data_IF_504111446037
#
_entry.id   IF_504111446037
#
_cell.length_a   1.000
_cell.length_b   1.000
_cell.length_c   1.000
_cell.angle_alpha   90.00
_cell.angle_beta   90.00
_cell.angle_gamma   90.00
#
_symmetry.space_group_name_H-M   'P 1'
#
loop_
_entity.id
_entity.type
_entity.pdbx_description
1 polymer ?
#
# COMPACT_ATOMS: atom_id res chain seq x y z
N UNK A 1 16.58 6.41 -10.44
CA UNK A 1 17.59 5.50 -11.18
C UNK A 1 18.59 4.69 -10.64
N UNK A 2 18.76 4.38 -9.17
CA UNK A 2 19.11 3.10 -8.44
C UNK A 2 18.52 1.66 -8.95
N UNK A 3 17.37 1.61 -8.84
CA UNK A 3 16.55 0.49 -9.27
C UNK A 3 16.70 0.10 -10.45
N UNK A 4 16.98 1.05 -11.58
CA UNK A 4 17.18 0.64 -12.81
C UNK A 4 18.48 0.05 -13.39
N UNK A 5 19.34 0.94 -12.78
CA UNK A 5 20.58 0.52 -12.86
C UNK A 5 20.96 -0.90 -12.18
N UNK A 6 20.11 -1.71 -10.93
CA UNK A 6 19.84 -3.18 -10.03
C UNK A 6 19.31 -3.71 -11.16
N UNK A 7 18.43 -3.48 -11.98
CA UNK A 7 17.70 -4.11 -12.83
C UNK A 7 18.53 -4.46 -14.08
N UNK A 8 19.14 -3.96 -14.69
CA UNK A 8 19.90 -3.62 -15.86
C UNK A 8 21.03 -4.30 -15.43
N UNK A 9 21.59 -4.30 -14.14
CA UNK A 9 22.95 -5.38 -13.42
C UNK A 9 22.12 -6.66 -13.46
N UNK A 10 20.81 -6.84 -13.21
CA UNK A 10 20.47 -8.34 -12.96
C UNK A 10 20.48 -8.94 -14.88
N UNK A 11 19.90 -8.27 -15.31
CA UNK A 11 19.43 -8.66 -16.66
C UNK A 11 20.79 -8.67 -17.26
N UNK A 12 22.11 -8.33 -17.15
CA UNK A 12 23.19 -8.77 -17.65
C UNK A 12 24.11 -9.96 -17.10
N UNK A 13 24.21 -9.82 -15.80
CA UNK A 13 23.86 -11.54 -14.74
C UNK A 13 22.93 -12.14 -15.54
N UNK A 14 22.01 -12.42 -16.07
CA UNK A 14 21.43 -13.24 -16.43
C UNK A 14 21.27 -13.30 -17.67
N UNK A 15 22.03 -12.64 -18.58
CA UNK A 15 22.32 -12.99 -20.11
C UNK A 15 23.39 -13.89 -20.11
N UNK A 16 23.99 -13.22 -19.04
CA UNK A 16 25.61 -14.31 -19.01
C UNK A 16 25.71 -15.49 -18.55
N UNK A 17 24.81 -15.64 -17.04
CA UNK A 17 24.68 -17.09 -16.96
C UNK A 17 24.00 -17.36 -17.87
N UNK A 18 22.82 -17.52 -18.80
CA UNK A 18 22.18 -18.01 -20.12
C UNK A 18 23.50 -18.25 -20.94
N UNK A 19 23.81 -17.14 -21.25
CA UNK A 19 25.22 -17.27 -22.72
C UNK A 19 26.25 -18.34 -21.99
N UNK A 20 26.73 -18.35 -20.68
CA UNK A 20 27.64 -19.59 -20.34
C UNK A 20 27.46 -20.82 -20.33
N UNK A 21 25.94 -21.04 -19.50
CA UNK A 21 24.89 -22.21 -19.60
C UNK A 21 24.84 -23.07 -20.84
N UNK A 22 24.19 -21.70 -21.97
CA UNK A 22 24.32 -22.60 -23.08
C UNK A 22 25.62 -23.00 -23.92
N UNK A 23 26.36 -22.23 -23.51
CA UNK A 23 27.72 -22.64 -24.40
C UNK A 23 28.23 -24.37 -23.66
N UNK A 24 27.93 -24.40 -22.09
CA UNK A 24 28.63 -25.43 -21.61
C UNK A 24 27.23 -26.78 -21.76
N UNK A 25 26.15 -26.13 -21.79
CA UNK A 25 25.18 -27.35 -22.27
C UNK A 25 25.01 -27.75 -23.37
N UNK A 26 25.80 -27.65 -24.47
CA UNK A 26 25.56 -27.97 -26.44
C UNK A 26 25.38 -29.08 -26.62
N UNK A 27 25.24 -30.10 -25.36
CA UNK A 27 25.02 -31.46 -25.82
C UNK A 27 23.50 -32.18 -25.60
N UNK A 28 23.17 -31.36 -25.06
CA UNK A 28 21.26 -32.02 -24.67
C UNK A 28 20.48 -31.77 -25.21
N UNK A 29 19.35 -32.97 -25.97
CA UNK A 29 18.87 -32.89 -26.69
C UNK A 29 17.70 -32.47 -26.51
N UNK A 30 17.08 -32.27 -25.35
CA UNK A 30 15.88 -31.75 -24.96
C UNK A 30 15.79 -31.09 -23.40
N UNK A 31 15.38 -29.57 -23.62
CA UNK A 31 15.39 -28.11 -22.51
C UNK A 31 13.92 -28.45 -22.23
N UNK A 32 12.74 -29.34 -22.51
CA UNK A 32 11.25 -29.47 -22.25
C UNK A 32 11.31 -29.71 -20.59
N UNK A 33 12.26 -30.42 -20.45
CA UNK A 33 12.09 -30.59 -18.86
C UNK A 33 12.35 -30.20 -17.97
N UNK A 34 13.66 -28.27 -18.29
CA UNK A 34 14.28 -27.39 -17.40
C UNK A 34 13.16 -26.74 -17.62
N UNK A 35 12.69 -25.92 -19.19
CA UNK A 35 11.39 -25.37 -19.19
C UNK A 35 10.13 -25.45 -18.64
N UNK A 36 9.91 -26.96 -18.46
CA UNK A 36 8.93 -27.21 -17.04
C UNK A 36 9.14 -26.74 -15.67
N UNK A 37 10.48 -27.07 -15.41
CA UNK A 37 10.71 -26.61 -14.21
C UNK A 37 11.09 -25.14 -13.63
N UNK A 38 11.27 -24.32 -14.76
CA UNK A 38 11.23 -22.83 -14.75
C UNK A 38 9.66 -22.48 -14.59
N UNK A 39 8.95 -22.95 -15.25
CA UNK A 39 7.19 -22.85 -15.25
C UNK A 39 6.88 -23.01 -13.61
N UNK A 40 7.01 -24.15 -13.23
CA UNK A 40 7.02 -24.56 -11.95
C UNK A 40 7.93 -23.21 -10.95
N UNK A 41 8.39 -22.75 -11.02
CA UNK A 41 9.33 -22.06 -10.15
C UNK A 41 8.30 -20.75 -10.39
N UNK A 42 8.06 -20.19 -11.38
CA UNK A 42 7.57 -18.65 -11.96
C UNK A 42 6.45 -18.87 -11.36
N UNK A 43 5.52 -20.25 -11.65
CA UNK A 43 4.31 -19.76 -10.88
C UNK A 43 4.26 -19.90 -9.49
N UNK A 44 5.40 -20.49 -9.03
CA UNK A 44 5.16 -20.59 -7.65
C UNK A 44 5.33 -19.44 -7.03
N UNK A 45 6.46 -18.76 -7.61
CA UNK A 45 7.01 -17.25 -7.14
C UNK A 45 5.81 -16.50 -7.14
N UNK A 46 4.77 -16.60 -8.42
CA UNK A 46 3.88 -15.63 -8.62
C UNK A 46 2.63 -16.08 -7.82
N UNK A 47 2.43 -17.01 -7.32
CA UNK A 47 1.39 -17.34 -6.56
C UNK A 47 1.69 -16.86 -4.80
N UNK A 48 3.25 -16.79 -4.45
CA UNK A 48 3.62 -16.29 -3.33
C UNK A 48 3.43 -15.10 -3.18
N UNK A 49 3.51 -14.26 -4.39
CA UNK A 49 3.57 -12.86 -4.50
C UNK A 49 2.20 -12.85 -4.30
N UNK A 50 1.15 -12.89 -5.28
CA UNK A 50 0.05 -12.76 -5.32
C UNK A 50 -0.35 -12.96 -3.79
N UNK A 51 -0.07 -13.79 -2.79
CA UNK A 51 -1.03 -14.26 -1.44
C UNK A 51 0.17 -13.05 -0.87
N UNK A 52 1.10 -12.37 -0.73
CA UNK A 52 1.70 -11.72 0.12
C UNK A 52 0.89 -10.14 -0.19
N UNK A 53 0.70 -9.65 -1.61
CA UNK A 53 0.13 -8.74 -1.55
C UNK A 53 -1.04 -8.42 -1.40
N UNK A 54 -2.36 -9.86 -1.92
CA UNK A 54 -3.82 -10.01 -1.47
C UNK A 54 -3.93 -9.79 -0.23
N UNK A 55 -2.94 -10.42 0.96
CA UNK A 55 -2.96 -9.96 2.21
C UNK A 55 -2.99 -9.03 3.09
N UNK A 56 -2.15 -8.16 2.05
CA UNK A 56 -1.83 -7.24 2.78
C UNK A 56 -2.45 -5.60 2.44
N UNK A 57 -3.72 -6.13 1.66
CA UNK A 57 -4.86 -5.69 0.84
C UNK A 57 -6.07 -5.70 1.48
N UNK A 58 -6.40 -6.95 1.93
CA UNK A 58 -7.42 -7.97 2.51
C UNK A 58 -7.46 -6.98 3.92
N UNK A 59 -6.08 -7.24 4.78
CA UNK A 59 -5.79 -6.73 6.10
C UNK A 59 -5.56 -5.12 5.67
N UNK A 60 -6.53 -4.20 4.98
CA UNK A 60 -6.39 -2.46 5.24
C UNK A 60 -5.20 -1.78 5.46
N UNK A 61 -4.16 -2.38 5.60
CA UNK A 61 -2.45 -2.16 6.21
C UNK A 61 -2.25 -1.32 5.28
N UNK A 62 -2.19 -1.83 4.11
CA UNK A 62 -1.76 -1.30 2.75
C UNK A 62 -1.76 0.57 2.54
N UNK A 63 -3.06 0.23 2.55
CA UNK A 63 -3.47 1.66 2.04
C UNK A 63 -4.00 2.74 3.17
N UNK A 64 -3.27 2.48 4.16
CA UNK A 64 -4.08 3.31 5.10
C UNK A 64 -3.77 4.43 5.49
N UNK A 65 -3.68 5.26 4.52
CA UNK A 65 -3.35 6.74 4.55
C UNK A 65 -4.48 7.40 5.17
N UNK A 66 -5.50 7.39 4.67
CA UNK A 66 -6.62 7.89 5.27
C UNK A 66 -7.06 7.98 6.95
N UNK A 67 -6.53 6.83 7.58
CA UNK A 67 -6.80 6.69 8.84
C UNK A 67 -5.59 7.68 9.55
N UNK A 68 -4.79 8.32 9.14
CA UNK A 68 -3.64 9.09 9.99
C UNK A 68 -4.63 10.49 9.92
N UNK A 69 -4.32 11.17 10.86
CA UNK A 69 -5.07 12.94 11.12
C UNK A 69 -4.35 13.78 9.58
N UNK A 70 -2.78 13.29 10.31
CA UNK A 70 -2.08 14.65 9.13
C UNK A 70 -2.86 14.79 7.76
N UNK A 71 -2.77 13.40 6.80
CA UNK A 71 -3.57 13.37 5.65
C UNK A 71 -4.86 13.85 5.62
N UNK A 72 -5.88 14.04 6.37
CA UNK A 72 -7.25 14.39 6.37
C UNK A 72 -7.25 16.05 6.19
N UNK A 73 -6.50 16.93 6.71
CA UNK A 73 -6.33 18.42 6.35
C UNK A 73 -5.55 18.52 5.44
N UNK A 74 -5.25 18.09 4.29
CA UNK A 74 -4.26 18.26 3.56
C UNK A 74 -5.16 18.76 2.06
N UNK A 75 -5.07 19.76 1.43
CA UNK A 75 -5.92 19.98 0.19
C UNK A 75 -5.43 19.13 -1.07
N UNK A 76 -6.88 18.28 -1.53
CA UNK A 76 -6.49 17.49 -2.40
C UNK A 76 -5.97 17.82 -3.75
N UNK A 77 -5.85 19.33 -3.93
CA UNK A 77 -4.71 19.77 -4.89
C UNK A 77 -3.65 20.05 -5.11
N UNK A 78 -2.92 19.80 -3.77
CA UNK A 78 -1.66 19.46 -3.10
C UNK A 78 -1.31 18.23 -2.51
N UNK A 79 -2.16 16.96 -3.27
CA UNK A 79 -1.30 15.81 -2.77
C UNK A 79 -0.64 15.29 -3.96
N UNK A 80 0.51 14.47 -3.65
CA UNK A 80 1.31 13.68 -4.62
C UNK A 80 0.04 12.53 -5.73
N UNK A 81 0.49 12.27 -6.59
CA UNK A 81 -0.17 11.23 -7.65
C UNK A 81 -0.40 10.20 -6.57
N UNK A 82 0.65 9.59 -6.11
CA UNK A 82 0.74 8.48 -5.22
C UNK A 82 -0.07 9.00 -4.19
N UNK A 83 -0.14 9.60 -3.16
CA UNK A 83 -1.11 9.43 -2.64
C UNK A 83 -2.39 9.69 -2.05
N UNK A 84 -2.53 10.54 -3.59
CA UNK A 84 -4.35 10.63 -4.22
C UNK A 84 -4.67 9.13 -4.71
N UNK A 85 -3.76 7.95 -4.91
CA UNK A 85 -3.98 6.82 -5.27
C UNK A 85 -4.34 6.09 -3.88
N UNK A 86 -3.30 6.16 -2.83
CA UNK A 86 -3.60 5.65 -1.35
C UNK A 86 -4.94 6.24 -0.81
N UNK A 87 -4.79 7.08 -1.19
CA UNK A 87 -5.93 7.93 -0.29
C UNK A 87 -7.14 7.93 -0.91
N UNK A 88 -7.40 7.24 -2.16
CA UNK A 88 -8.72 6.77 -2.93
C UNK A 88 -8.79 5.90 -2.71
N UNK A 89 -7.61 4.47 -2.47
CA UNK A 89 -7.96 3.03 -2.33
C UNK A 89 -8.08 2.77 -0.80
N UNK A 90 -7.60 3.74 0.29
CA UNK A 90 -7.55 3.63 1.84
C UNK A 90 -8.55 4.61 2.18
N UNK A 91 -9.36 5.31 0.96
CA UNK A 91 -11.07 5.98 1.46
C UNK A 91 -11.90 4.30 2.09
N UNK A 92 -11.81 3.33 1.34
CA UNK A 92 -12.80 2.67 1.53
C UNK A 92 -12.40 1.01 1.69
N UNK A 93 -12.17 0.88 3.04
CA UNK A 93 -12.06 -0.53 3.63
C UNK A 93 -11.94 -1.48 2.66
N UNK A 94 -13.77 -1.84 2.45
CA UNK A 94 -14.14 -2.91 1.64
C UNK A 94 -13.90 -2.88 0.23
N UNK A 95 -13.43 -1.71 -0.69
CA UNK A 95 -12.98 -1.79 -1.86
C UNK A 95 -11.19 -2.12 -1.92
N UNK A 96 -10.61 -1.62 -1.13
CA UNK A 96 -9.34 -2.43 -0.85
C UNK A 96 -9.13 -3.88 -0.36
N UNK A 97 -10.25 -4.24 0.39
CA UNK A 97 -10.38 -5.94 0.71
C UNK A 97 -10.65 -6.70 -0.18
N UNK A 98 -11.60 -5.84 -1.16
CA UNK A 98 -12.26 -6.75 -2.86
C UNK A 98 -10.86 -6.89 -3.32
N UNK A 99 -10.28 -6.12 -4.11
CA UNK A 99 -9.30 -6.16 -4.76
C UNK A 99 -8.10 -6.76 -3.61
N UNK A 100 -7.67 -7.09 -3.01
CA UNK A 100 -6.81 -7.74 -2.14
C UNK A 100 -7.06 -9.60 -2.43
N UNK A 101 -8.66 -9.42 -2.13
CA UNK A 101 -9.24 -10.71 -2.02
C UNK A 101 -9.16 -11.70 -3.66
N UNK A 102 -9.37 -10.52 -4.76
CA UNK A 102 -8.72 -10.91 -5.96
C UNK A 102 -7.67 -11.34 -5.78
N UNK A 103 -6.59 -10.76 -5.39
CA UNK A 103 -5.27 -10.87 -5.86
C UNK A 103 -5.27 -12.36 -4.86
N UNK A 104 -5.21 -12.56 -3.63
CA UNK A 104 -5.36 -13.40 -2.66
C UNK A 104 -5.78 -14.78 -3.61
N UNK A 105 -7.21 -15.02 -3.77
CA UNK A 105 -7.79 -15.85 -4.66
C UNK A 105 -6.83 -16.82 -5.90
N UNK A 106 -6.35 -15.13 -6.58
CA UNK A 106 -5.53 -15.75 -7.91
C UNK A 106 -4.05 -16.40 -7.22
N UNK A 107 -3.35 -16.02 -6.03
CA UNK A 107 -2.63 -16.73 -5.51
C UNK A 107 -2.72 -18.35 -4.86
N UNK A 108 -3.89 -18.56 -4.33
CA UNK A 108 -4.34 -19.33 -3.72
C UNK A 108 -4.40 -20.78 -4.88
N UNK A 109 -5.06 -20.26 -6.15
CA UNK A 109 -5.77 -21.22 -7.48
C UNK A 109 -4.44 -21.45 -8.09
N UNK A 110 -3.48 -21.01 -8.30
CA UNK A 110 -1.90 -20.72 -8.59
C UNK A 110 -1.13 -22.01 -8.06
N UNK A 111 -1.33 -22.05 -6.57
CA UNK A 111 -0.86 -23.50 -6.01
C UNK A 111 -1.37 -24.91 -6.42
N UNK A 112 -2.34 -25.03 -6.57
CA UNK A 112 -2.78 -26.53 -7.15
C UNK A 112 -2.68 -26.40 -9.14
N UNK A 113 -2.76 -27.55 -9.11
CA UNK A 113 -2.42 -27.98 -10.88
C UNK A 113 -3.11 -28.07 -11.30
N UNK A 114 -4.59 -28.14 -10.73
CA UNK A 114 -6.18 -28.44 -11.61
C UNK A 114 -6.54 -26.63 -12.27
N UNK A 115 -5.92 -26.01 -11.25
CA UNK A 115 -6.63 -24.54 -10.73
C UNK A 115 -5.96 -23.17 -11.29
N UNK A 116 -4.55 -23.63 -11.59
CA UNK A 116 -3.46 -22.83 -11.54
C UNK A 116 -3.81 -21.51 -12.90
N UNK A 117 -4.44 -22.07 -14.03
CA UNK A 117 -4.66 -21.72 -15.00
C UNK A 117 -5.47 -20.43 -14.85
N UNK A 118 -6.55 -20.91 -14.54
CA UNK A 118 -7.59 -20.00 -13.43
C UNK A 118 -6.73 -18.29 -12.48
N UNK A 119 -6.11 -19.09 -11.88
CA UNK A 119 -5.53 -18.25 -11.09
C UNK A 119 -4.63 -17.42 -11.90
N UNK A 120 -3.59 -17.80 -12.80
CA UNK A 120 -2.93 -17.04 -14.26
C UNK A 120 -3.48 -16.03 -14.47
N UNK A 121 -4.63 -16.25 -15.04
CA UNK A 121 -5.60 -15.39 -15.94
C UNK A 121 -6.13 -14.35 -14.77
N UNK A 122 -6.71 -14.73 -13.50
CA UNK A 122 -7.39 -13.66 -12.96
C UNK A 122 -5.61 -12.46 -12.33
N UNK A 123 -4.69 -13.37 -12.15
CA UNK A 123 -3.48 -12.84 -11.53
C UNK A 123 -3.16 -11.74 -12.64
N UNK A 124 -3.68 -12.22 -13.90
CA UNK A 124 -3.60 -10.99 -15.02
C UNK A 124 -4.61 -9.81 -15.42
N UNK A 125 -5.39 -10.33 -14.83
CA UNK A 125 -6.07 -8.50 -15.03
C UNK A 125 -6.36 -8.12 -13.87
N UNK A 126 -5.37 -8.40 -12.59
CA UNK A 126 -5.20 -7.83 -10.96
C UNK A 126 -3.77 -7.04 -11.27
N UNK A 127 -2.91 -8.30 -11.99
CA UNK A 127 -1.21 -6.76 -12.26
C UNK A 127 -1.66 -6.07 -12.98
N UNK A 128 -2.38 -6.17 -14.37
CA UNK A 128 -2.44 -5.50 -15.28
C UNK A 128 -3.44 -3.97 -14.74
N UNK A 129 -4.65 -4.16 -13.82
CA UNK A 129 -4.66 -3.17 -13.36
C UNK A 129 -3.58 -2.31 -11.95
N UNK A 130 -2.68 -3.13 -11.48
CA UNK A 130 -1.61 -2.86 -10.29
C UNK A 130 -0.77 -1.97 -11.33
N UNK A 131 -0.27 -2.47 -12.56
CA UNK A 131 0.65 -2.13 -12.94
C UNK A 131 0.43 -0.78 -13.85
N UNK A 132 -0.80 -0.53 -14.18
CA UNK A 132 -1.53 0.54 -14.95
C UNK A 132 -1.74 1.71 -13.69
N UNK A 133 -1.94 1.25 -12.73
CA UNK A 133 -1.90 2.40 -11.38
C UNK A 133 -0.56 2.88 -11.18
N UNK A 134 0.35 1.92 -11.16
CA UNK A 134 1.50 2.01 -10.80
C UNK A 134 2.35 3.13 -11.83
N UNK A 135 2.28 3.04 -13.10
CA UNK A 135 2.39 3.87 -13.78
C UNK A 135 1.89 5.18 -14.24
N UNK A 136 0.70 5.44 -14.18
CA UNK A 136 -0.19 6.75 -14.26
C UNK A 136 -0.06 7.66 -12.79
N UNK A 137 0.12 6.99 -11.67
CA UNK A 137 0.02 7.46 -10.56
C UNK A 137 0.92 7.52 -9.82
N UNK A 138 2.44 7.48 -10.70
CA UNK A 138 3.85 7.78 -10.45
C UNK A 138 4.17 7.02 -9.08
N UNK A 139 4.04 5.65 -8.91
CA UNK A 139 4.29 4.93 -7.83
C UNK A 139 5.70 4.20 -8.14
N UNK A 140 6.36 4.64 -6.92
CA UNK A 140 7.81 3.66 -7.45
C UNK A 140 7.93 2.40 -7.15
N UNK A 141 6.83 1.60 -7.50
CA UNK A 141 7.01 -0.06 -7.66
C UNK A 141 6.46 -0.60 -9.44
N UNK A 142 6.43 0.58 -10.15
CA UNK A 142 6.10 -0.12 -11.44
C UNK A 142 6.59 -1.32 -12.15
N UNK A 143 8.12 -1.45 -12.02
CA UNK A 143 9.01 -2.47 -12.35
C UNK A 143 8.65 -3.66 -11.79
N UNK A 144 8.27 -4.07 -10.28
CA UNK A 144 8.18 -5.44 -9.76
C UNK A 144 6.39 -5.66 -10.09
N UNK A 145 5.51 -4.92 -10.60
CA UNK A 145 4.29 -4.79 -10.58
C UNK A 145 4.04 -5.28 -12.69
N UNK A 146 5.00 -4.81 -13.28
CA UNK A 146 5.07 -5.16 -14.64
C UNK A 146 5.81 -6.62 -15.39
N UNK A 147 7.17 -7.10 -13.76
CA UNK A 147 7.65 -8.31 -13.80
C UNK A 147 6.69 -9.22 -13.18
N UNK A 148 5.76 -9.14 -12.24
CA UNK A 148 4.55 -10.03 -12.30
C UNK A 148 3.81 -10.60 -13.16
N UNK A 149 3.22 -9.13 -13.69
CA UNK A 149 2.02 -9.43 -14.96
C UNK A 149 3.27 -10.07 -16.16
N UNK A 150 4.18 -9.59 -16.17
CA UNK A 150 4.95 -10.58 -17.25
C UNK A 150 4.87 -11.87 -17.25
N UNK A 151 5.62 -12.31 -15.83
CA UNK A 151 5.33 -13.72 -15.56
C UNK A 151 4.22 -14.47 -15.63
N UNK A 152 2.59 -13.92 -14.91
CA UNK A 152 1.41 -14.25 -15.00
C UNK A 152 0.64 -14.63 -16.59
N UNK A 153 1.28 -13.91 -17.76
CA UNK A 153 1.32 -14.00 -18.83
C UNK A 153 2.16 -15.24 -19.39
N UNK A 154 3.49 -15.39 -19.48
CA UNK A 154 4.48 -15.80 -20.02
C UNK A 154 3.89 -17.79 -19.31
N UNK A 155 3.60 -17.37 -18.22
CA UNK A 155 2.60 -18.70 -17.66
C UNK A 155 1.73 -19.54 -18.03
N UNK A 156 1.46 -19.00 -19.04
CA UNK A 156 -0.48 -18.62 -19.86
C UNK A 156 0.12 -19.64 -21.05
N UNK A 157 1.37 -19.36 -21.80
CA UNK A 157 1.94 -19.55 -23.12
C UNK A 157 1.68 -21.10 -23.57
N UNK A 158 2.19 -22.02 -22.58
CA UNK A 158 1.56 -23.69 -23.30
C UNK A 158 -0.23 -24.06 -23.36
N UNK A 159 -0.55 -22.49 -22.87
CA UNK A 159 -2.47 -22.70 -22.99
C UNK A 159 -2.17 -21.18 -24.35
N UNK A 160 -1.85 -20.61 -24.94
CA UNK A 160 -2.16 -19.75 -25.94
C UNK A 160 -3.04 -20.06 -27.05
N UNK A 161 -2.89 -21.14 -27.51
CA UNK A 161 -3.72 -21.83 -28.39
C UNK A 161 -5.00 -22.22 -28.35
N UNK A 162 -5.38 -22.93 -26.83
CA UNK A 162 -6.46 -23.19 -26.52
C UNK A 162 -7.27 -22.50 -25.72
N UNK A 163 -6.50 -21.03 -25.00
CA UNK A 163 -6.85 -20.07 -24.80
C UNK A 163 -8.15 -18.99 -26.01
N UNK A 164 -7.19 -18.99 -27.23
CA UNK A 164 -7.57 -18.37 -28.65
C UNK A 164 -8.59 -18.97 -28.88
N UNK A 165 -8.63 -20.69 -29.19
CA UNK A 165 -9.94 -20.88 -30.04
C UNK A 165 -11.11 -21.10 -29.16
N UNK A 166 -10.82 -20.96 -27.62
CA UNK A 166 -11.76 -20.75 -26.92
C UNK A 166 -12.36 -19.36 -26.74
N UNK A 167 -12.02 -18.31 -26.92
CA UNK A 167 -12.22 -16.93 -27.00
C UNK A 167 -12.88 -16.64 -28.82
N UNK A 168 -12.02 -17.11 -29.18
CA UNK A 168 -12.93 -17.40 -30.77
C UNK A 168 -13.75 -18.17 -31.02
N UNK A 169 -14.32 -18.80 -30.73
CA UNK A 169 -15.11 -19.87 -30.91
C UNK A 169 -14.70 -20.99 -32.03
N UNK A 170 -13.31 -20.81 -32.08
CA UNK A 170 -12.49 -22.06 -33.28
C UNK A 170 -12.55 -23.10 -32.92
N UNK A 171 -13.51 -24.22 -32.58
CA UNK A 171 -13.27 -25.39 -32.60
C UNK A 171 -12.55 -26.04 -31.06
N UNK A 172 -13.46 -27.12 -30.67
CA UNK A 172 -12.63 -27.77 -29.92
C UNK A 172 -11.59 -27.54 -29.54
N UNK A 173 -11.10 -27.45 -27.95
CA UNK A 173 -9.85 -27.67 -27.66
C UNK A 173 -8.91 -28.74 -26.68
N UNK A 174 -8.05 -28.83 -26.96
CA UNK A 174 -7.30 -30.07 -27.30
C UNK A 174 -6.99 -30.15 -25.81
N UNK A 175 -6.64 -31.19 -24.60
CA UNK A 175 -5.77 -31.04 -23.51
C UNK A 175 -4.47 -31.22 -24.02
N UNK A 176 -3.93 -29.81 -23.01
CA UNK A 176 -2.81 -29.46 -22.90
C UNK A 176 -1.68 -30.07 -22.53
N UNK A 177 -0.88 -31.17 -23.19
CA UNK A 177 -0.15 -32.08 -22.12
C UNK A 177 1.24 -31.10 -21.74
N UNK A 178 1.13 -30.79 -20.34
CA UNK A 178 2.13 -29.95 -20.09
C UNK A 178 3.60 -31.10 -19.62
N UNK A 179 5.20 -30.69 -20.15
CA UNK A 179 5.91 -31.77 -19.81
C UNK A 179 6.66 -32.06 -18.28
N UNK A 180 6.91 -33.17 -18.08
CA UNK A 180 7.39 -33.31 -16.60
C UNK A 180 8.74 -32.73 -16.55
N UNK A 181 8.29 -31.90 -15.18
CA UNK A 181 9.52 -30.91 -15.15
C UNK A 181 10.61 -32.16 -14.34
N UNK A 182 12.24 -31.72 -14.71
CA UNK A 182 13.24 -32.02 -14.13
C UNK A 182 13.50 -32.79 -12.87
N UNK A 183 13.52 -34.10 -12.72
CA UNK A 183 13.44 -34.55 -11.18
C UNK A 183 11.99 -35.26 -10.51
N UNK A 184 11.50 -34.92 -11.54
CA UNK A 184 9.66 -34.75 -10.90
C UNK A 184 9.51 -36.62 -11.03
N UNK A 185 9.93 -37.29 -12.07
CA UNK A 185 9.79 -39.14 -11.78
C UNK A 185 10.11 -39.37 -10.85
N UNK A 186 11.39 -38.83 -9.35
CA UNK A 186 11.70 -39.50 -8.56
C UNK A 186 10.30 -39.48 -7.17
N UNK A 187 9.55 -39.78 -6.75
CA UNK A 187 8.31 -39.99 -6.03
C UNK A 187 8.91 -39.17 -4.98
N UNK A 188 9.62 -39.55 -4.31
CA UNK A 188 10.40 -38.98 -3.32
C UNK A 188 10.40 -36.75 -3.51
N UNK A 189 11.37 -36.35 -4.43
CA UNK A 189 11.49 -35.34 -4.80
C UNK A 189 9.78 -34.76 -5.33
N UNK A 190 9.25 -35.46 -5.70
CA UNK A 190 7.39 -34.53 -6.35
C UNK A 190 7.09 -34.74 -4.76
N UNK A 191 6.99 -35.61 -3.68
CA UNK A 191 6.56 -35.38 -2.32
C UNK A 191 7.26 -33.78 -1.74
N UNK A 192 8.51 -34.51 -1.59
CA UNK A 192 9.27 -33.40 -0.97
C UNK A 192 8.92 -31.91 -1.44
N UNK A 193 8.71 -31.57 -2.93
CA UNK A 193 8.29 -30.21 -3.90
C UNK A 193 6.98 -29.77 -3.52
N UNK A 194 6.07 -30.86 -3.66
CA UNK A 194 4.78 -30.61 -2.97
C UNK A 194 4.42 -30.20 -1.78
N UNK A 195 5.29 -30.63 -0.67
CA UNK A 195 5.10 -30.78 0.90
C UNK A 195 5.85 -29.27 0.78
N UNK A 196 7.30 -28.90 0.66
CA UNK A 196 8.03 -27.57 0.81
C UNK A 196 7.03 -26.49 -0.23
N UNK A 197 6.33 -26.41 -1.24
CA UNK A 197 5.38 -25.42 -1.82
C UNK A 197 4.64 -25.23 -0.37
N UNK A 198 3.49 -26.00 -0.31
CA UNK A 198 2.43 -26.09 0.54
C UNK A 198 2.99 -25.34 1.94
N UNK A 199 4.25 -26.11 2.55
CA UNK A 199 4.12 -25.34 3.67
C UNK A 199 4.80 -23.87 3.68
N UNK A 200 5.79 -23.56 2.47
CA UNK A 200 5.96 -22.37 2.31
C UNK A 200 5.02 -20.80 1.83
N UNK A 201 4.32 -21.80 1.58
CA UNK A 201 2.76 -20.89 1.16
C UNK A 201 2.33 -20.39 2.69
N UNK A 202 1.84 -21.90 3.66
CA UNK A 202 1.77 -21.47 4.50
C UNK A 202 2.05 -20.67 5.31
N UNK A 203 3.28 -20.72 5.63
CA UNK A 203 4.38 -20.23 6.60
C UNK A 203 4.35 -19.04 6.23
N UNK A 204 4.08 -18.50 4.86
CA UNK A 204 4.25 -16.89 4.55
C UNK A 204 2.90 -16.48 4.43
N UNK A 205 1.88 -16.91 4.35
CA UNK A 205 0.37 -16.26 4.32
C UNK A 205 0.45 -16.27 6.02
N UNK A 206 0.23 -17.60 6.94
CA UNK A 206 0.41 -16.88 8.44
C UNK A 206 1.57 -15.65 8.71
N UNK A 207 2.49 -15.83 8.17
CA UNK A 207 3.49 -14.59 9.18
C UNK A 207 3.00 -13.07 8.07
N UNK A 208 2.42 -13.08 7.31
CA UNK A 208 1.97 -11.75 6.66
C UNK A 208 0.62 -11.31 7.22
N UNK A 209 -0.05 -12.21 7.27
CA UNK A 209 -1.36 -12.19 8.38
C UNK A 209 -1.47 -11.69 9.67
N UNK A 210 -0.17 -12.03 10.41
CA UNK A 210 -0.19 -11.68 11.67
C UNK A 210 0.53 -10.72 11.80
N UNK A 211 1.41 -10.11 11.08
CA UNK A 211 2.36 -8.82 10.76
C UNK A 211 1.08 -8.04 10.46
N UNK A 212 0.44 -8.14 9.35
CA UNK A 212 -0.66 -7.18 8.84
C UNK A 212 -1.71 -7.10 10.16
N UNK A 213 -2.28 -8.28 10.83
CA UNK A 213 -2.97 -7.65 11.57
C UNK A 213 -2.63 -6.92 13.10
N UNK A 214 -1.05 -7.22 13.25
CA UNK A 214 -0.44 -6.25 14.48
C UNK A 214 -0.51 -4.62 13.96
N UNK A 215 -0.15 -4.72 12.63
CA UNK A 215 0.00 -3.49 12.24
C UNK A 215 -1.61 -2.96 12.08
N UNK A 216 -2.11 -3.41 11.82
CA UNK A 216 -3.85 -2.68 11.47
C UNK A 216 -4.30 -2.34 12.98
N UNK A 217 -3.79 -3.51 13.96
CA UNK A 217 -3.56 -2.82 15.46
C UNK A 217 -3.06 -1.65 16.09
N UNK A 218 -1.94 -1.47 15.44
CA UNK A 218 -0.95 -0.46 16.03
C UNK A 218 -1.78 0.98 14.99
N UNK A 219 -1.99 0.70 14.16
CA UNK A 219 -2.48 1.94 13.06
C UNK A 219 -3.76 2.74 14.05
N UNK A 220 -4.75 1.66 14.33
CA UNK A 220 -6.04 2.11 14.92
C UNK A 220 -5.96 2.54 16.20
N UNK A 221 -5.20 1.92 17.21
CA UNK A 221 -5.33 2.28 18.42
C UNK A 221 -4.76 4.08 18.32
N UNK A 222 -5.17 4.64 19.66
CA UNK A 222 -3.88 5.86 19.58
C UNK A 222 -3.70 5.65 21.23
N UNK A 223 -2.83 6.01 21.03
CA UNK A 223 -1.78 6.13 22.36
C UNK A 223 -2.63 7.43 23.38
N UNK A 224 -2.78 8.60 22.59
CA UNK A 224 -2.81 9.44 23.76
C UNK A 224 -4.02 9.99 23.24
N UNK A 225 -4.96 10.72 23.86
CA UNK A 225 -6.58 11.65 23.90
C UNK A 225 -6.32 12.73 22.99
N UNK A 226 -5.29 13.47 22.94
CA UNK A 226 -4.71 14.40 22.28
C UNK A 226 -4.40 13.61 20.27
N UNK A 227 -4.41 12.71 20.38
CA UNK A 227 -4.57 11.98 18.79
C UNK A 227 -5.75 12.97 17.90
N UNK A 228 -5.98 13.07 16.72
CA UNK A 228 -6.97 13.33 16.30
C UNK A 228 -6.41 15.08 15.38
N UNK A 229 -7.76 15.38 14.77
CA UNK A 229 -7.40 16.71 14.03
C UNK A 229 -8.08 18.05 15.08
N UNK A 230 -7.72 18.84 14.98
CA UNK A 230 -7.67 19.90 16.06
C UNK A 230 -7.96 21.59 14.80
N UNK A 231 -8.94 22.10 15.52
CA UNK A 231 -9.20 23.31 14.40
C UNK A 231 -8.65 24.62 15.36
N UNK A 232 -8.27 25.45 14.66
CA UNK A 232 -7.72 26.39 15.78
C UNK A 232 -9.39 27.86 15.84
N UNK A 233 -9.66 28.29 17.18
CA UNK A 233 -10.77 28.61 17.77
C UNK A 233 -10.20 30.17 17.75
N UNK A 234 -8.68 30.49 18.27
CA UNK A 234 -8.20 31.27 18.82
C UNK A 234 -6.37 31.18 18.49
N UNK A 235 -6.06 31.86 18.22
CA UNK A 235 -4.61 32.01 17.99
C UNK A 235 -3.22 33.47 17.71
N UNK A 236 -2.30 33.24 19.02
CA UNK A 236 -1.93 34.58 19.51
C UNK A 236 -0.42 34.38 18.86
N UNK A 237 0.10 35.43 18.50
CA UNK A 237 1.10 35.24 18.16
C UNK A 237 2.38 36.86 19.45
N UNK A 238 2.73 36.16 20.41
CA UNK A 238 3.18 37.58 21.00
C UNK A 238 2.15 38.17 21.85
N UNK A 239 1.24 37.47 22.34
CA UNK A 239 0.08 37.60 23.00
C UNK A 239 -0.75 38.62 21.92
N UNK A 240 -0.64 38.56 20.89
CA UNK A 240 -1.73 39.47 19.92
C UNK A 240 -2.28 38.52 18.60
N UNK A 241 -3.48 38.48 18.21
CA UNK A 241 -4.34 37.66 18.04
C UNK A 241 -3.70 37.53 16.01
N UNK A 242 -3.80 36.63 15.78
CA UNK A 242 -2.98 36.26 14.45
C UNK A 242 -3.76 36.79 13.36
N UNK A 243 -3.30 37.26 12.44
CA UNK A 243 -4.45 37.98 11.22
C UNK A 243 -3.67 36.79 10.45
N UNK A 244 -5.07 36.48 9.25
CA UNK A 244 -4.23 35.72 8.01
C UNK A 244 -3.11 36.19 7.16
N UNK A 245 -2.68 37.26 7.42
CA UNK A 245 -1.62 37.99 6.60
C UNK A 245 -0.39 37.65 7.26
N UNK A 246 -0.29 36.86 8.82
CA UNK A 246 1.20 37.10 9.32
C UNK A 246 1.80 35.47 8.61
N UNK A 247 2.64 35.71 8.87
CA UNK A 247 3.44 34.66 8.20
C UNK A 247 4.77 34.19 9.13
N UNK A 248 5.05 35.22 10.32
CA UNK A 248 6.48 34.47 10.92
C UNK A 248 6.23 34.47 12.44
N UNK A 249 5.63 33.43 13.56
CA UNK A 249 4.87 32.42 12.62
C UNK A 249 3.58 32.23 11.78
N UNK A 250 3.70 31.85 10.63
CA UNK A 250 2.14 31.67 10.30
C UNK A 250 1.22 31.21 10.97
N UNK A 251 -0.38 31.28 11.43
CA UNK A 251 -1.03 31.01 12.37
C UNK A 251 -1.39 29.58 11.79
N UNK A 252 -1.09 28.69 12.79
CA UNK A 252 -1.54 27.34 12.60
C UNK A 252 -3.35 26.92 12.92
N UNK A 253 -3.81 26.79 11.31
CA UNK A 253 -5.33 27.22 11.19
C UNK A 253 -6.04 25.73 12.06
N UNK A 254 -5.46 24.46 11.46
CA UNK A 254 -5.70 23.07 11.37
C UNK A 254 -4.05 22.25 12.48
N UNK A 255 -4.09 21.41 13.16
CA UNK A 255 -3.01 21.05 13.89
C UNK A 255 -3.53 19.39 14.07
N UNK A 256 -3.10 18.56 13.34
CA UNK A 256 -3.34 17.37 13.28
C UNK A 256 -2.07 16.38 13.84
N UNK A 257 -2.88 15.65 14.72
CA UNK A 257 -1.85 14.74 16.19
C UNK A 257 -2.18 13.12 15.70
N UNK A 258 -0.95 12.28 14.89
CA UNK A 258 -1.00 10.71 15.47
C UNK A 258 -0.28 10.41 16.14
N UNK A 259 -0.74 9.95 17.09
CA UNK A 259 0.07 9.35 18.54
C UNK A 259 -0.49 7.98 18.26
N UNK A 260 0.59 7.06 17.09
CA UNK A 260 -0.18 5.72 17.53
C UNK A 260 1.62 5.26 17.72
N UNK A 261 1.42 3.84 17.77
CA UNK A 261 3.04 2.60 18.05
C UNK A 261 3.61 2.42 16.60
N UNK A 262 5.01 3.07 16.85
CA UNK A 262 5.55 2.45 15.43
C UNK A 262 6.05 4.08 14.39
N UNK A 263 6.21 3.62 13.57
CA UNK A 263 6.41 5.07 12.20
C UNK A 263 4.59 5.66 11.86
N UNK A 264 3.70 5.27 13.09
CA UNK A 264 2.77 6.21 12.65
C UNK A 264 2.38 7.30 13.59
N UNK A 265 3.62 7.66 14.14
CA UNK A 265 3.65 9.05 14.93
C UNK A 265 3.92 10.39 13.50
N UNK A 266 3.04 11.16 13.97
CA UNK A 266 3.75 13.00 13.13
C UNK A 266 2.45 13.74 14.12
N UNK A 267 3.04 14.69 13.86
CA UNK A 267 2.52 16.65 14.24
C UNK A 267 2.47 17.11 13.22
N UNK A 268 1.15 17.26 12.37
CA UNK A 268 0.61 18.28 11.20
C UNK A 268 0.49 19.54 11.45
N UNK A 269 0.74 20.62 11.15
CA UNK A 269 0.16 22.26 10.79
C UNK A 269 -0.50 22.31 9.40
N UNK A 270 -1.56 23.31 10.01
CA UNK A 270 -1.54 24.03 8.78
C UNK A 270 -1.86 25.42 8.53
N UNK A 271 -1.25 25.90 7.52
CA UNK A 271 -1.44 27.61 7.71
C UNK A 271 -2.53 28.26 6.73
N UNK A 272 -3.19 28.97 7.45
CA UNK A 272 -4.33 29.63 6.06
C UNK A 272 -4.11 29.36 4.67
N UNK A 273 -3.16 29.03 3.91
CA UNK A 273 -3.04 29.00 2.86
C UNK A 273 -3.19 27.73 2.22
N UNK A 274 -3.35 26.93 3.11
CA UNK A 274 -3.58 25.59 3.04
C UNK A 274 -2.44 24.46 2.96
N UNK A 275 -1.30 24.84 3.23
CA UNK A 275 0.25 24.08 2.98
C UNK A 275 -0.18 24.08 4.47
N UNK A 276 0.95 22.15 4.17
CA UNK A 276 1.16 21.75 5.61
C UNK A 276 2.67 21.31 5.69
N UNK A 277 2.99 21.38 6.84
CA UNK A 277 4.20 21.18 7.78
C UNK A 277 4.03 20.08 8.36
N UNK A 278 4.57 18.62 8.26
CA UNK A 278 4.62 17.19 9.04
C UNK A 278 6.28 17.55 9.64
N UNK A 279 5.70 17.14 11.31
CA UNK A 279 6.98 17.02 12.07
C UNK A 279 7.04 15.83 12.50
N UNK A 280 8.16 15.66 13.43
CA UNK A 280 8.28 14.63 14.28
C UNK A 280 8.07 15.12 15.44
N UNK A 281 7.46 14.01 16.45
CA UNK A 281 7.38 14.64 17.82
C UNK A 281 7.35 13.62 18.55
N UNK A 282 7.57 13.39 20.21
CA UNK A 282 7.52 13.10 20.89
C UNK A 282 7.19 13.79 22.56
N UNK A 283 6.04 12.75 22.92
CA UNK A 283 5.39 13.48 24.29
C UNK A 283 6.06 13.19 25.53
N UNK A 284 6.60 14.31 26.42
CA UNK A 284 7.26 14.01 27.32
C UNK A 284 6.56 14.78 28.14
N UNK A 285 5.31 14.34 29.40
CA UNK A 285 4.30 14.22 30.27
C UNK A 285 3.52 15.36 29.81
N UNK A 286 3.43 16.38 29.65
CA UNK A 286 2.76 17.89 29.35
C UNK A 286 3.24 18.47 28.29
N UNK A 287 4.91 18.21 27.80
CA UNK A 287 5.10 18.58 26.85
C UNK A 287 4.95 17.87 25.21
N UNK A 288 5.06 18.70 24.32
CA UNK A 288 5.56 18.09 23.27
C UNK A 288 6.67 18.62 22.55
N UNK A 289 7.78 17.91 22.27
CA UNK A 289 8.43 18.18 21.33
C UNK A 289 8.45 17.83 19.55
N UNK A 290 8.27 18.87 19.43
CA UNK A 290 8.37 18.36 17.58
C UNK A 290 9.68 19.18 16.90
N UNK A 291 9.95 18.62 15.53
CA UNK A 291 11.37 18.13 15.30
C UNK A 291 11.00 17.73 13.50
N UNK A 292 11.26 19.07 12.86
CA UNK A 292 10.98 19.34 11.13
C UNK A 292 12.18 18.17 10.60
N UNK A 293 13.18 18.14 10.99
CA UNK A 293 13.93 16.99 10.63
C UNK A 293 14.92 16.39 11.80
N UNK A 294 15.22 15.36 11.86
CA UNK A 294 15.86 14.29 12.87
C UNK A 294 17.02 14.94 13.57
N UNK A 295 17.53 16.09 12.65
CA UNK A 295 18.99 16.90 13.01
C UNK A 295 18.77 18.21 13.54
N UNK A 296 17.35 18.66 13.23
CA UNK A 296 17.24 20.29 14.22
C UNK A 296 16.91 20.17 15.69
N UNK A 297 17.10 21.16 16.23
CA UNK A 297 16.79 21.41 17.74
C UNK A 297 15.89 21.17 17.67
N UNK A 298 14.63 20.76 18.93
CA UNK A 298 13.20 20.39 19.26
C UNK A 298 12.77 21.91 19.33
N UNK A 299 11.39 22.11 18.76
CA UNK A 299 10.76 22.77 19.32
C UNK A 299 9.79 22.41 20.57
N UNK A 300 9.91 23.03 21.39
CA UNK A 300 9.32 22.58 22.47
C UNK A 300 7.88 23.18 22.71
N UNK A 301 6.65 22.89 22.30
CA UNK A 301 5.15 23.05 23.03
C UNK A 301 4.71 22.35 24.02
N UNK A 302 4.02 23.02 24.96
CA UNK A 302 3.48 22.89 26.63
C UNK A 302 1.91 22.48 25.83
N UNK A 303 1.65 21.27 26.07
CA UNK A 303 -0.13 21.11 25.98
C UNK A 303 -0.87 20.70 27.04
N UNK A 304 -2.38 21.11 26.79
CA UNK A 304 -3.37 21.54 28.09
C UNK A 304 -4.70 21.27 27.55
N UNK A 305 -5.12 19.45 27.86
CA UNK A 305 -6.37 19.44 27.41
C UNK A 305 -7.59 19.83 28.52
N UNK A 306 -8.60 20.18 27.82
CA UNK A 306 -9.96 20.85 28.42
C UNK A 306 -11.12 19.85 28.03
N UNK A 307 -10.87 19.02 28.59
CA UNK A 307 -11.99 17.81 28.03
C UNK A 307 -12.09 17.32 27.14
N UNK A 308 -12.83 16.27 26.35
CA UNK A 308 -12.19 15.76 25.41
C UNK A 308 -12.09 16.17 23.69
N UNK A 309 -12.60 17.82 23.82
CA UNK A 309 -12.86 18.43 22.36
C UNK A 309 -11.71 19.56 22.38
N UNK A 310 -11.43 20.25 23.59
CA UNK A 310 -10.52 21.28 23.57
C UNK A 310 -9.00 21.30 23.76
N UNK A 311 -8.35 21.79 22.99
CA UNK A 311 -6.56 21.64 22.88
C UNK A 311 -6.06 22.73 22.93
N UNK A 312 -5.72 23.23 24.16
CA UNK A 312 -4.62 24.45 24.05
C UNK A 312 -2.99 24.38 23.93
N UNK A 313 -2.55 24.57 22.90
CA UNK A 313 -1.20 25.04 22.89
C UNK A 313 -0.32 26.25 22.91
N UNK A 314 0.77 26.00 23.75
CA UNK A 314 1.83 27.18 24.18
C UNK A 314 3.02 26.60 23.86
N UNK A 315 4.25 27.74 23.48
CA UNK A 315 5.28 27.44 22.84
C UNK A 315 5.89 28.61 22.57
N UNK A 316 6.90 28.31 22.05
CA UNK A 316 7.82 29.49 21.12
C UNK A 316 8.01 28.60 20.03
N UNK A 317 7.98 29.39 18.90
CA UNK A 317 8.07 29.43 17.27
C UNK A 317 8.39 30.84 16.95
N UNK A 318 9.74 29.77 15.43
CA UNK A 318 10.41 31.00 15.00
C UNK A 318 10.86 32.11 16.27
N UNK A 319 11.30 31.92 17.56
CA UNK A 319 11.70 32.35 18.50
C UNK A 319 10.79 33.72 19.28
N UNK A 320 9.23 33.04 18.57
CA UNK A 320 8.17 34.18 19.19
C UNK A 320 7.43 33.52 20.13
N UNK A 321 7.00 33.45 21.20
CA UNK A 321 5.99 32.94 21.92
C UNK A 321 4.28 32.92 21.15
N UNK A 322 3.98 31.85 20.92
CA UNK A 322 2.77 31.06 20.48
C UNK A 322 1.69 30.55 21.46
N UNK A 323 0.50 30.96 21.83
CA UNK A 323 -0.77 30.53 22.10
C UNK A 323 -2.09 30.07 20.85
N UNK A 324 -2.19 28.59 20.89
CA UNK A 324 -3.41 28.50 20.12
C UNK A 324 -4.70 27.88 21.20
N UNK A 325 -5.55 28.14 21.14
CA UNK A 325 -6.91 27.28 21.39
C UNK A 325 -7.60 26.75 20.23
N UNK A 326 -7.66 25.56 20.34
CA UNK A 326 -8.20 24.43 19.33
C UNK A 326 -9.37 23.71 19.94
N UNK A 327 -10.26 23.36 19.02
CA UNK A 327 -11.56 22.48 19.06
C UNK A 327 -11.51 21.37 18.23
N UNK A 328 -11.51 20.29 18.74
CA UNK A 328 -11.83 18.62 17.89
C UNK A 328 -12.39 19.01 16.60
N UNK A 329 -12.11 19.43 15.61
CA UNK A 329 -12.51 19.07 14.14
C UNK A 329 -13.19 17.40 14.06
N UNK A 330 -14.60 17.63 13.82
CA UNK A 330 -15.23 16.52 13.30
C UNK A 330 -14.86 16.41 11.41
N UNK A 331 -14.58 15.36 11.03
CA UNK A 331 -14.53 14.61 9.79
C UNK A 331 -15.99 14.20 9.33
N UNK A 332 -16.30 14.76 7.94
CA UNK A 332 -17.48 13.96 7.44
C UNK A 332 -17.03 12.60 7.26
N UNK A 333 -15.86 11.74 6.45
CA UNK A 333 -15.52 10.77 6.18
C UNK A 333 -16.26 9.90 7.14
N UNK A 334 -16.04 10.30 9.01
CA UNK A 334 -16.86 9.68 9.98
C UNK A 334 -18.43 8.92 9.64
N UNK A 335 -18.45 9.71 8.85
CA UNK A 335 -20.13 9.61 9.13
C UNK A 335 -20.26 8.46 7.47
N UNK A 336 -19.48 8.43 6.40
CA UNK A 336 -19.00 8.04 4.92
C UNK A 336 -19.01 6.30 5.77
N UNK A 337 -19.79 5.68 5.41
CA UNK A 337 -19.28 3.83 5.17
C UNK A 337 -20.19 3.19 4.22
N UNK A 338 -19.80 2.01 3.63
CA UNK A 338 -20.55 1.58 2.89
C UNK A 338 -21.78 0.87 3.21
N UNK A 339 -22.54 1.55 2.30
CA UNK A 339 -24.20 0.99 2.25
C UNK A 339 -24.46 0.68 1.23
N UNK A 340 -25.47 -0.49 1.51
CA UNK A 340 -25.69 -1.51 -0.21
C UNK A 340 -27.09 -0.70 -0.34
N UNK A 341 -27.80 0.04 0.30
CA UNK A 341 -29.08 0.66 -0.11
C UNK A 341 -28.62 2.45 0.12
N UNK A 342 -28.95 2.87 -0.79
CA UNK A 342 -28.70 4.68 -1.05
C UNK A 342 -29.83 5.24 0.30
N UNK A 343 -28.75 5.95 0.89
CA UNK A 343 -29.64 6.81 1.74
C UNK A 343 -30.42 7.92 1.11
N UNK A 344 -31.99 8.41 1.41
CA UNK A 344 -32.28 9.44 0.99
C UNK A 344 -31.83 10.78 0.78
N UNK A 345 -31.19 11.18 -0.41
CA UNK A 345 -29.99 12.01 -0.11
C UNK A 345 -31.53 13.45 -0.07
N UNK A 346 -30.73 14.62 1.10
CA UNK A 346 -31.22 15.57 1.22
C UNK A 346 -31.02 16.27 0.00
N UNK A 347 -32.12 17.08 -1.14
CA UNK A 347 -31.86 17.76 -2.25
C UNK A 347 -31.59 18.93 -1.93
N UNK A 348 -29.61 19.37 -2.04
CA UNK A 348 -29.32 20.25 -1.19
C UNK A 348 -28.50 21.01 -2.11
N UNK A 349 -27.85 22.28 -2.56
CA UNK A 349 -26.70 23.13 -3.36
C UNK A 349 -25.58 22.18 -3.15
N UNK A 350 -25.27 21.58 -2.21
CA UNK A 350 -24.11 20.31 -2.17
C UNK A 350 -24.21 19.51 -3.04
N UNK A 351 -24.92 18.78 -2.94
CA UNK A 351 -25.62 17.62 -3.86
C UNK A 351 -25.18 17.74 -5.69
N UNK A 352 -25.00 18.87 -5.93
CA UNK A 352 -24.79 19.49 -7.06
C UNK A 352 -23.40 19.84 -7.61
N UNK A 353 -22.46 19.30 -6.64
CA UNK A 353 -21.26 19.66 -7.00
C UNK A 353 -20.96 18.45 -7.81
N UNK A 354 -20.18 18.18 -9.11
CA UNK A 354 -19.80 17.33 -9.87
C UNK A 354 -18.87 15.97 -9.03
#
# INVERSE_FOLDING_TARGET
MAEWCLHLGWILVALLITAVWTALDRQRPNYRSLAALLLVFARFGLAVSMLLYGLAKLIPTQMAYMMLPGYQIQMVGDVSMMNTLWGFMGASDPYSMATGLVEFVAGVLLLWRRTWLLGALIAIVAMGQVFLLNLFYDVPVKLVSGALLFIAVAITTPYWQSLARTVFQRGTSEPVVLWPASGSGRRWLRRTGTVAKFTIAGVVTVLVATFGVVTYQQIRHRESDIDGVWRATSFTVEGQQATLQQTSPAPWTNVAIADRVGDYTSFVTQVPAGYVTVYQFEIRGDRLEIKKHESDPPTVLNFRLDGPDRLMLTGTVDGKHIEGDYQRRHMQRSESHFRLIQPETENGPASRLP
#
